data_IF_572053017480
#
_entry.id   IF_572053017480
#
_cell.length_a   1.000
_cell.length_b   1.000
_cell.length_c   1.000
_cell.angle_alpha   90.00
_cell.angle_beta   90.00
_cell.angle_gamma   90.00
#
_symmetry.space_group_name_H-M   'P 1'
#
loop_
_entity.id
_entity.type
_entity.pdbx_description
1 polymer ?
#
# COMPACT_ATOMS: atom_id res chain seq x y z
N UNK A 1 9.88 1.25 -13.95
CA UNK A 1 9.87 0.80 -12.94
C UNK A 1 8.69 0.07 -12.39
N UNK A 2 8.07 1.14 -12.38
CA UNK A 2 6.22 0.71 -11.23
C UNK A 2 5.83 -0.71 -12.45
N UNK A 3 5.43 -0.86 -13.57
CA UNK A 3 5.07 -1.77 -14.12
C UNK A 3 5.83 -3.14 -13.51
N UNK A 4 7.08 -3.50 -13.73
CA UNK A 4 8.22 -4.32 -13.15
C UNK A 4 7.86 -4.87 -11.90
N UNK A 5 7.94 -3.87 -11.18
CA UNK A 5 7.81 -3.92 -9.46
C UNK A 5 6.12 -4.83 -9.09
N UNK A 6 4.87 -4.34 -9.98
CA UNK A 6 4.06 -5.07 -10.02
C UNK A 6 3.45 -5.89 -10.18
N UNK A 7 3.89 -6.87 -11.90
CA UNK A 7 4.70 -7.78 -12.08
C UNK A 7 5.67 -8.67 -11.59
N UNK A 8 6.60 -8.39 -11.00
CA UNK A 8 7.75 -9.05 -10.21
C UNK A 8 7.42 -9.54 -8.05
N UNK A 9 6.86 -8.36 -7.91
CA UNK A 9 6.63 -8.61 -6.45
C UNK A 9 5.37 -8.78 -6.12
N UNK A 10 4.17 -8.02 -6.81
CA UNK A 10 2.93 -8.25 -6.17
C UNK A 10 1.86 -8.61 -6.85
N UNK A 11 2.03 -9.49 -8.09
CA UNK A 11 1.96 -10.33 -8.44
C UNK A 11 0.04 -9.44 -9.08
N UNK A 12 0.14 -8.55 -9.46
CA UNK A 12 -1.23 -7.78 -9.27
C UNK A 12 -1.52 -8.33 -11.64
N UNK A 13 -2.42 -8.33 -11.48
CA UNK A 13 -3.52 -8.69 -12.66
C UNK A 13 -4.79 -8.47 -12.69
N UNK A 14 -5.49 -9.14 -13.36
CA UNK A 14 -7.01 -9.01 -14.01
C UNK A 14 -8.02 -8.75 -13.13
N UNK A 15 -7.24 -9.90 -11.98
CA UNK A 15 -8.21 -10.46 -11.00
C UNK A 15 -7.82 -9.01 -9.79
N UNK A 16 -7.14 -7.97 -10.13
CA UNK A 16 -6.97 -7.31 -8.98
C UNK A 16 -7.51 -6.01 -8.82
N UNK A 17 -8.34 -5.84 -7.61
CA UNK A 17 -9.17 -4.21 -7.47
C UNK A 17 -8.47 -3.51 -6.43
N UNK A 18 -8.06 -2.55 -7.26
CA UNK A 18 -6.93 -1.62 -6.42
C UNK A 18 -7.75 -0.43 -6.08
N UNK A 19 -7.66 -0.09 -4.41
CA UNK A 19 -8.05 0.55 -4.15
C UNK A 19 -6.96 2.09 -4.89
N UNK A 20 -8.12 3.13 -5.12
CA UNK A 20 -7.90 4.58 -5.27
C UNK A 20 -7.74 5.32 -4.07
N UNK A 21 -6.88 5.50 -3.29
CA UNK A 21 -7.28 6.15 -2.23
C UNK A 21 -6.14 7.87 -2.22
N UNK A 22 -5.09 7.93 -3.03
CA UNK A 22 -4.29 8.53 -2.95
C UNK A 22 -5.59 10.39 -3.33
N UNK A 23 -4.84 11.28 -3.13
CA UNK A 23 -5.41 12.62 -4.00
C UNK A 23 -3.88 12.74 -4.93
N UNK A 24 -4.88 12.58 -6.49
CA UNK A 24 -4.31 13.37 -7.61
C UNK A 24 -3.45 14.15 -7.52
N UNK A 25 -3.31 14.89 -6.71
CA UNK A 25 -1.96 15.80 -6.55
C UNK A 25 -0.75 14.95 -5.58
N UNK A 26 -0.86 14.23 -5.09
CA UNK A 26 0.25 12.82 -4.71
C UNK A 26 0.63 12.00 -5.73
N UNK A 27 1.84 11.82 -6.11
CA UNK A 27 2.52 11.25 -7.05
C UNK A 27 1.76 9.65 -6.77
N UNK A 28 1.70 9.17 -5.71
CA UNK A 28 1.32 7.71 -5.28
C UNK A 28 -0.41 7.54 -6.15
N UNK A 29 -1.37 8.63 -6.65
CA UNK A 29 -2.16 8.53 -6.72
C UNK A 29 -2.18 7.78 -8.65
N UNK A 30 -0.89 8.37 -9.10
CA UNK A 30 -0.15 7.65 -10.67
C UNK A 30 0.42 6.30 -10.29
N UNK A 31 0.38 5.89 -9.14
CA UNK A 31 0.75 4.26 -8.86
C UNK A 31 -0.66 3.68 -8.78
N UNK A 32 -1.21 3.93 -8.45
CA UNK A 32 -2.95 3.57 -8.14
C UNK A 32 -3.67 3.07 -9.52
N UNK A 33 -3.59 4.26 -10.52
CA UNK A 33 -3.74 4.35 -11.59
C UNK A 33 -2.93 3.15 -12.59
N UNK A 34 -1.72 2.97 -12.34
CA UNK A 34 -1.15 2.19 -13.14
C UNK A 34 -1.49 0.55 -12.88
N UNK A 35 -1.09 0.45 -11.20
CA UNK A 35 -2.17 -0.56 -11.07
C UNK A 35 -2.75 -1.12 -10.98
N UNK A 36 -4.28 -0.01 -11.55
CA UNK A 36 -5.29 -0.73 -11.56
C UNK A 36 -5.96 -0.88 -13.16
N UNK A 37 -4.97 -0.11 -13.89
CA UNK A 37 -5.25 0.25 -15.55
C UNK A 37 -4.12 -0.43 -16.25
N UNK A 38 -3.13 -0.63 -15.92
CA UNK A 38 -2.17 -1.55 -16.42
C UNK A 38 -1.77 -2.75 -16.78
N UNK A 39 -2.55 -3.22 -15.45
CA UNK A 39 -2.39 -4.96 -15.34
C UNK A 39 -3.53 -5.79 -15.93
N UNK A 40 -4.51 -4.87 -16.41
CA UNK A 40 -6.43 -5.50 -16.66
C UNK A 40 -6.74 -5.51 -15.46
N UNK A 41 -6.52 -5.02 -13.79
CA UNK A 41 -7.61 -5.37 -13.26
C UNK A 41 -8.22 -4.13 -12.98
N UNK A 42 -9.02 -3.65 -11.70
CA UNK A 42 -9.92 -2.35 -11.54
C UNK A 42 -9.27 -1.67 -10.77
N UNK A 43 -9.68 -0.42 -11.10
CA UNK A 43 -9.24 0.65 -10.47
C UNK A 43 -10.84 1.05 -9.65
N UNK A 44 -10.77 1.21 -8.42
CA UNK A 44 -11.88 1.66 -7.69
C UNK A 44 -11.72 2.99 -6.51
N UNK A 45 -12.28 4.16 -7.07
CA UNK A 45 -12.25 5.51 -6.73
C UNK A 45 -12.93 5.59 -5.45
N UNK A 46 -11.99 5.98 -4.41
CA UNK A 46 -12.90 6.02 -3.07
C UNK A 46 -13.05 7.64 -2.96
N UNK A 47 -14.77 7.30 -2.65
CA UNK A 47 -15.19 8.95 -2.60
C UNK A 47 -14.39 10.01 -1.02
N UNK A 48 -14.84 11.12 -1.67
CA UNK A 48 -13.65 12.01 -0.75
C UNK A 48 -14.07 12.19 0.93
N UNK A 49 -15.53 11.89 0.97
CA UNK A 49 -15.95 11.43 2.62
C UNK A 49 -15.49 10.62 2.95
N UNK A 50 -15.25 9.21 2.26
CA UNK A 50 -14.90 7.83 2.48
C UNK A 50 -13.44 7.94 3.14
N UNK A 51 -12.41 8.62 2.54
CA UNK A 51 -11.20 8.79 2.46
C UNK A 51 -10.41 9.61 4.31
N UNK A 52 -11.04 9.00 5.33
CA UNK A 52 -10.79 8.86 6.39
C UNK A 52 -10.40 7.51 6.76
N UNK A 53 -10.13 7.60 8.13
CA UNK A 53 -9.81 6.32 8.93
C UNK A 53 -11.03 5.78 9.26
N UNK A 54 -11.57 4.76 9.96
CA UNK A 54 -12.61 3.85 9.98
C UNK A 54 -13.38 3.20 9.38
N UNK A 55 -14.76 3.11 10.22
CA UNK A 55 -15.95 2.00 9.00
C UNK A 55 -16.23 2.58 7.43
N UNK A 56 -16.16 3.78 6.88
CA UNK A 56 -16.52 4.66 6.22
C UNK A 56 -15.32 3.97 5.13
N UNK A 57 -14.30 4.08 5.33
CA UNK A 57 -13.03 3.20 4.66
C UNK A 57 -13.13 1.94 4.25
N UNK A 58 -12.96 1.11 5.61
CA UNK A 58 -13.25 0.18 5.40
C UNK A 58 -14.09 -1.13 4.80
N UNK A 59 -15.43 -0.73 5.21
CA UNK A 59 -16.75 -0.72 4.62
C UNK A 59 -16.66 -0.66 2.77
N UNK A 60 -15.89 0.08 2.56
CA UNK A 60 -16.11 0.94 1.29
C UNK A 60 -14.94 -0.59 0.58
N UNK A 61 -13.90 -0.58 1.01
CA UNK A 61 -13.04 -1.63 0.80
C UNK A 61 -13.45 -2.93 0.49
N UNK A 62 -14.39 -3.77 1.49
CA UNK A 62 -15.37 -4.70 1.49
C UNK A 62 -16.27 -5.06 0.50
N UNK A 63 -17.06 -4.15 0.43
CA UNK A 63 -17.97 -4.21 -0.25
C UNK A 63 -17.71 -4.12 -2.19
N UNK A 64 -16.39 -3.46 -1.92
CA UNK A 64 -15.51 -3.21 -3.66
C UNK A 64 -14.86 -4.20 -3.83
N UNK A 65 -14.79 -5.63 -2.48
CA UNK A 65 -13.98 -6.36 -2.73
C UNK A 65 -12.04 -6.23 -3.15
N UNK A 66 -11.45 -5.19 -2.52
CA UNK A 66 -10.27 -4.85 -2.58
C UNK A 66 -9.40 -5.78 -2.13
N UNK A 67 -8.32 -6.05 -3.21
CA UNK A 67 -7.52 -7.08 -2.95
C UNK A 67 -5.67 -6.39 -2.95
N UNK A 68 -5.76 -4.88 -3.23
CA UNK A 68 -4.76 -3.97 -3.44
C UNK A 68 -4.81 -2.35 -3.03
N UNK A 69 -3.85 -2.35 -1.33
CA UNK A 69 -4.33 -0.94 -0.56
C UNK A 69 -2.52 -0.20 -0.86
N UNK A 70 -2.89 1.41 -1.23
CA UNK A 70 -1.87 1.76 -0.86
C UNK A 70 -2.36 3.07 0.27
N UNK A 71 -1.59 3.12 1.31
CA UNK A 71 -2.55 3.92 2.35
C UNK A 71 -1.09 4.76 3.24
N UNK A 72 -1.44 5.91 4.00
CA UNK A 72 -0.51 6.27 4.49
C UNK A 72 -0.52 5.65 5.39
N UNK A 73 0.66 5.49 6.83
CA UNK A 73 1.50 4.93 8.09
C UNK A 73 0.15 5.94 8.88
N UNK A 74 0.04 7.66 8.89
CA UNK A 74 -0.72 8.07 9.94
C UNK A 74 -1.78 7.58 9.58
N UNK A 75 -2.75 7.47 8.47
CA UNK A 75 -4.01 6.71 8.12
C UNK A 75 -4.08 5.63 9.04
N UNK A 76 -3.32 4.74 8.62
CA UNK A 76 -3.45 3.42 9.04
C UNK A 76 -2.77 3.85 10.72
N UNK A 77 -2.22 4.32 11.66
CA UNK A 77 -2.08 4.48 12.78
C UNK A 77 -3.56 5.14 13.43
N UNK A 78 -4.26 5.93 12.90
CA UNK A 78 -5.51 6.35 13.05
C UNK A 78 -7.04 5.61 12.74
N UNK A 79 -6.79 4.15 12.30
CA UNK A 79 -7.71 3.07 12.33
C UNK A 79 -7.99 2.85 13.93
N UNK A 80 -9.49 2.98 13.77
CA UNK A 80 -9.73 2.03 15.25
C UNK A 80 -9.88 0.49 15.44
N UNK A 81 -8.96 -0.42 16.64
CA UNK A 81 -9.20 -1.52 16.55
C UNK A 81 -10.11 -2.11 16.08
N UNK A 82 -11.35 -1.58 16.54
CA UNK A 82 -12.26 -3.06 15.75
C UNK A 82 -12.69 -2.80 14.29
N UNK A 83 -11.95 -1.65 13.81
CA UNK A 83 -12.17 -1.86 11.85
C UNK A 83 -11.14 -2.25 11.71
N UNK A 84 -11.79 -3.81 10.91
CA UNK A 84 -10.58 -4.48 9.90
C UNK A 84 -10.09 -4.07 8.46
N UNK A 85 -9.37 -3.92 7.95
CA UNK A 85 -9.51 -3.37 6.46
C UNK A 85 -9.33 -5.31 5.59
N UNK A 86 -9.86 -5.31 4.37
CA UNK A 86 -9.23 -6.55 3.55
C UNK A 86 -8.31 -7.54 4.16
N UNK A 87 -8.79 -8.51 4.78
CA UNK A 87 -7.56 -9.21 5.84
C UNK A 87 -6.61 -9.43 4.70
N UNK A 88 -6.86 -10.17 3.32
CA UNK A 88 -6.32 -10.83 2.46
C UNK A 88 -5.76 -9.69 1.37
N UNK A 89 -6.03 -8.29 1.43
CA UNK A 89 -5.97 -7.71 0.22
C UNK A 89 -4.09 -7.19 0.35
N UNK A 90 -3.10 -7.26 -0.43
CA UNK A 90 -1.25 -6.88 -0.15
C UNK A 90 -1.74 -5.53 0.40
N UNK A 91 -0.92 -4.35 1.26
CA UNK A 91 -1.14 -3.30 1.64
C UNK A 91 0.53 -3.13 1.25
N UNK A 92 0.60 -1.68 1.05
CA UNK A 92 1.87 -1.22 1.23
C UNK A 92 1.27 0.32 1.31
N UNK A 93 2.79 0.74 2.77
CA UNK A 93 2.70 1.41 3.26
C UNK A 93 4.47 2.50 3.28
N UNK A 94 4.28 3.42 3.08
CA UNK A 94 5.23 4.18 2.54
C UNK A 94 5.30 6.35 3.11
N UNK A 95 5.94 6.34 2.50
CA UNK A 95 5.93 8.05 2.30
C UNK A 95 6.07 9.13 3.55
N UNK A 96 6.51 8.05 4.61
CA UNK A 96 6.52 8.40 6.42
C UNK A 96 6.93 6.80 6.59
N UNK A 97 7.57 7.12 8.14
CA UNK A 97 8.07 6.11 8.72
C UNK A 97 7.13 5.08 8.80
N UNK A 98 7.05 3.65 8.44
CA UNK A 98 6.04 2.58 8.89
C UNK A 98 6.92 2.01 10.29
N UNK A 99 6.01 2.07 11.57
CA UNK A 99 6.34 1.39 12.77
C UNK A 99 6.57 0.09 12.76
N UNK A 100 7.03 -0.93 13.49
CA UNK A 100 7.25 -1.77 14.18
C UNK A 100 5.71 -2.21 14.73
N UNK A 101 4.75 -1.48 15.28
CA UNK A 101 3.65 -1.83 15.74
C UNK A 101 2.41 -1.55 14.44
N UNK A 102 2.75 -0.58 13.74
CA UNK A 102 1.86 -0.82 12.39
C UNK A 102 2.00 -2.81 12.19
N UNK A 103 3.16 -2.64 11.42
CA UNK A 103 3.65 -4.13 11.12
C UNK A 103 3.11 -4.79 11.50
N UNK A 104 2.66 -5.46 12.83
CA UNK A 104 2.61 -6.32 13.90
C UNK A 104 1.12 -6.05 13.57
N UNK A 105 0.53 -5.54 13.44
CA UNK A 105 -1.17 -5.04 13.17
C UNK A 105 -1.50 -5.05 12.02
N UNK A 106 -1.10 -4.83 11.12
CA UNK A 106 -1.39 -5.30 9.52
C UNK A 106 -0.66 -6.07 8.72
N UNK A 107 0.66 -6.62 9.57
CA UNK A 107 1.10 -7.57 8.24
C UNK A 107 0.38 -9.46 8.24
N UNK A 108 0.45 -9.58 9.82
CA UNK A 108 -0.12 -10.52 9.70
C UNK A 108 -1.38 -11.10 8.61
N UNK A 109 -1.71 -12.64 8.40
CA UNK A 109 -2.25 -13.05 7.15
C UNK A 109 -2.15 -12.26 5.53
N UNK A 110 -1.30 -11.26 5.64
CA UNK A 110 -1.42 -10.66 4.28
C UNK A 110 -0.14 -10.32 3.99
N UNK A 111 0.29 -9.70 2.56
CA UNK A 111 1.83 -9.20 2.48
C UNK A 111 1.68 -7.42 2.52
N UNK A 112 2.24 -7.26 3.47
CA UNK A 112 2.76 -5.90 4.17
C UNK A 112 4.16 -5.71 3.33
N UNK A 113 4.27 -4.23 2.71
CA UNK A 113 5.34 -3.38 1.95
C UNK A 113 5.43 -2.54 2.81
N UNK A 114 6.67 -2.29 3.25
CA UNK A 114 7.65 -0.52 3.44
C UNK A 114 7.73 0.03 2.27
N UNK A 115 7.52 1.26 1.59
CA UNK A 115 7.54 0.96 0.16
C UNK A 115 8.59 2.80 0.60
N UNK A 116 9.63 3.02 -0.21
CA UNK A 116 9.99 4.14 0.10
C UNK A 116 10.78 4.81 -1.39
N UNK A 117 10.41 6.26 -1.95
CA UNK A 117 10.66 7.06 -3.42
C UNK A 117 10.64 8.12 -2.91
N UNK A 118 11.04 9.39 -3.19
CA UNK A 118 10.73 10.71 -3.57
C UNK A 118 10.12 10.66 -5.07
N UNK A 119 9.36 12.31 -4.86
CA UNK A 119 8.34 11.86 -6.02
C UNK A 119 9.66 12.08 -7.81
N UNK A 120 11.17 12.61 -7.43
CA UNK A 120 11.60 12.81 -8.73
C UNK A 120 11.73 11.26 -8.98
N UNK A 121 12.36 10.42 -8.23
CA UNK A 121 12.22 9.19 -8.42
C UNK A 121 11.12 7.99 -9.49
N UNK A 122 10.23 8.85 -9.71
CA UNK A 122 9.05 8.14 -10.62
C UNK A 122 8.23 7.23 -8.85
N UNK A 123 7.81 7.95 -7.76
CA UNK A 123 7.03 7.63 -6.38
C UNK A 123 7.80 6.53 -5.75
N UNK A 124 7.67 5.51 -6.44
CA UNK A 124 8.89 4.46 -5.23
C UNK A 124 10.13 3.66 -5.78
N UNK A 125 10.88 3.85 -5.35
CA UNK A 125 12.57 3.72 -5.37
C UNK A 125 13.13 1.91 -4.48
N UNK A 126 12.44 1.47 -3.29
CA UNK A 126 12.72 0.50 -2.22
C UNK A 126 11.54 -0.08 -2.11
N UNK A 127 11.24 -1.18 -1.76
CA UNK A 127 10.75 -2.12 -1.37
C UNK A 127 10.58 -3.05 -0.43
N UNK A 128 10.71 -3.01 0.97
CA UNK A 128 10.71 -4.21 2.14
C UNK A 128 9.35 -4.80 2.07
N UNK A 129 9.55 -5.97 2.43
CA UNK A 129 8.50 -6.98 2.97
C UNK A 129 8.33 -6.38 3.92
N UNK A 130 7.90 -6.20 4.76
CA UNK A 130 7.39 -5.97 6.44
C UNK A 130 7.36 -7.97 7.11
N UNK A 131 7.80 -7.78 8.35
CA UNK A 131 8.26 -8.85 8.83
C UNK A 131 7.20 -8.63 9.75
N UNK A 132 6.14 -9.28 10.37
CA UNK A 132 5.42 -9.06 11.51
C UNK A 132 5.80 -9.42 12.90
N UNK A 133 7.35 -10.10 12.82
CA UNK A 133 7.65 -10.76 14.47
C UNK A 133 9.14 -9.48 14.04
N UNK A 134 9.00 -8.54 13.75
CA UNK A 134 10.35 -7.48 14.03
C UNK A 134 9.62 -6.99 15.05
N UNK A 135 10.49 -6.84 15.90
CA UNK A 135 10.98 -6.31 17.14
C UNK A 135 10.23 -4.95 17.61
N UNK A 136 9.70 -3.99 18.35
CA UNK A 136 9.24 -3.45 19.09
C UNK A 136 10.61 -2.64 18.92
N UNK A 137 10.55 -1.14 18.77
CA UNK A 137 11.73 -0.33 18.74
C UNK A 137 12.98 -0.41 17.84
N UNK A 138 12.45 -1.05 16.56
CA UNK A 138 13.68 -1.08 15.81
C UNK A 138 12.88 -0.55 14.56
N UNK A 139 13.59 -0.52 13.42
CA UNK A 139 13.39 0.43 12.01
C UNK A 139 13.17 -0.94 11.18
N UNK A 140 12.02 -0.76 10.68
CA UNK A 140 11.06 -1.43 9.66
C UNK A 140 12.14 -1.04 8.34
N UNK A 141 13.04 -1.93 7.60
CA UNK A 141 13.93 -1.63 6.72
C UNK A 141 13.01 -1.30 5.18
N UNK A 142 13.11 -0.64 4.62
CA UNK A 142 12.71 0.15 3.14
C UNK A 142 13.11 -0.83 2.19
N UNK A 143 13.59 -1.52 2.54
CA UNK A 143 13.86 -3.15 1.29
C UNK A 143 15.12 -2.99 0.18
N UNK A 144 14.85 -3.63 -0.90
CA UNK A 144 15.80 -3.54 -1.78
C UNK A 144 15.15 -2.56 -3.07
N UNK A 145 15.73 -2.33 -3.92
CA UNK A 145 15.95 -1.15 -4.74
C UNK A 145 14.61 -1.96 -6.33
N UNK A 146 13.52 -1.53 -6.43
CA UNK A 146 12.87 -1.58 -7.55
C UNK A 146 13.36 -2.24 -8.82
N UNK A 147 13.14 -3.10 -9.89
CA UNK A 147 13.45 -3.72 -10.93
C UNK A 147 14.22 -2.31 -11.79
N UNK A 148 15.23 -2.25 -12.14
CA UNK A 148 16.04 -1.17 -12.88
C UNK A 148 16.89 -0.02 -12.01
N UNK A 149 16.55 0.14 -11.29
CA UNK A 149 16.51 1.13 -9.86
C UNK A 149 18.20 0.61 -9.05
N UNK A 150 18.59 1.63 -8.48
CA UNK A 150 19.54 1.61 -7.61
C UNK A 150 19.54 2.00 -6.51
N UNK A 151 20.05 1.62 -5.40
CA UNK A 151 20.14 3.17 -3.97
C UNK A 151 21.63 2.40 -3.62
N UNK A 152 22.33 3.66 -3.47
CA UNK A 152 23.66 3.98 -3.19
C UNK A 152 23.63 4.59 -1.67
#
# INVERSE_FOLDING_TARGET
>A
KLLATQRERFGIGPHSRVLQFASPSFDVAFWDLCLGLLSGGRLVVVPADRRVPGAPLADYAHAHGITFMILPPALLAAMPEDVELPPTATLLAGTERVSPELVGRYARGRMMFNAYGPTEATTNSTLGLCDPDTPAGTIVPIGVPDPGTRAY
#
